data_IF_032037669963
#
_entry.id   IF_032037669963
#
_cell.length_a   1.000
_cell.length_b   1.000
_cell.length_c   1.000
_cell.angle_alpha   90.00
_cell.angle_beta   90.00
_cell.angle_gamma   90.00
#
_symmetry.space_group_name_H-M   'P 1'
#
loop_
_entity.id
_entity.type
_entity.pdbx_description
1 polymer ?
#
# COMPACT_ATOMS: atom_id res chain seq x y z
N UNK A 1 10.03 32.28 37.97
CA UNK A 1 9.53 32.86 36.95
C UNK A 1 10.66 31.82 35.92
N UNK A 2 10.17 31.76 34.73
CA UNK A 2 11.15 31.01 33.66
C UNK A 2 10.78 29.73 32.87
N UNK A 3 8.96 29.79 32.62
CA UNK A 3 9.15 29.09 30.85
C UNK A 3 9.45 27.58 30.65
N UNK A 4 8.00 26.58 31.05
CA UNK A 4 8.02 25.73 30.49
C UNK A 4 7.24 25.81 29.33
N UNK A 5 7.80 25.03 28.35
CA UNK A 5 7.73 25.00 26.37
C UNK A 5 8.94 24.89 25.78
N UNK A 6 8.55 23.51 24.61
CA UNK A 6 8.06 22.85 24.50
C UNK A 6 8.09 22.04 23.16
N UNK A 7 8.47 20.69 23.68
CA UNK A 7 8.71 20.18 22.91
C UNK A 7 8.18 18.17 23.37
N UNK A 8 7.22 18.43 23.23
CA UNK A 8 6.37 17.22 23.37
C UNK A 8 6.32 16.61 21.64
N UNK A 9 7.31 15.74 21.39
CA UNK A 9 6.83 15.10 20.65
C UNK A 9 5.78 14.03 20.76
N UNK A 10 4.43 14.53 20.85
CA UNK A 10 3.77 13.45 20.38
C UNK A 10 4.01 11.86 19.77
N UNK A 11 4.55 11.32 20.77
CA UNK A 11 4.78 9.93 19.99
C UNK A 11 3.75 8.91 19.95
N UNK A 12 2.52 9.03 19.28
CA UNK A 12 1.88 8.81 18.89
C UNK A 12 2.41 7.47 17.94
N UNK A 13 2.79 6.35 18.68
CA UNK A 13 3.01 4.85 18.00
C UNK A 13 2.31 4.56 17.06
N UNK A 14 1.74 4.89 15.96
CA UNK A 14 1.37 4.60 15.21
C UNK A 14 1.36 2.66 14.72
N UNK A 15 -0.13 2.42 14.43
CA UNK A 15 -0.14 0.84 14.90
C UNK A 15 0.60 0.12 13.93
N UNK A 16 1.27 -0.54 13.50
CA UNK A 16 2.07 -1.07 12.45
C UNK A 16 1.25 -2.39 11.90
N UNK A 17 1.14 -2.79 10.53
CA UNK A 17 0.28 -3.62 9.70
C UNK A 17 1.28 -4.03 8.63
N UNK A 18 1.03 -5.60 8.64
CA UNK A 18 2.09 -6.10 8.15
C UNK A 18 1.07 -6.95 6.82
N UNK A 19 1.31 -6.56 5.29
CA UNK A 19 0.89 -7.49 4.49
C UNK A 19 1.54 -7.98 3.72
N UNK A 20 1.06 -9.60 4.11
CA UNK A 20 2.11 -10.43 3.39
C UNK A 20 1.51 -10.82 1.78
N UNK A 21 2.08 -10.50 0.39
CA UNK A 21 1.56 -10.47 -0.66
C UNK A 21 0.91 -9.52 -0.88
N UNK A 22 1.73 -8.94 -2.26
CA UNK A 22 1.22 -7.75 -3.35
C UNK A 22 0.04 -7.93 -4.36
N UNK A 23 -0.64 -8.54 -4.07
CA UNK A 23 -1.84 -9.07 -4.85
C UNK A 23 -2.86 -8.31 -5.09
N UNK A 24 -3.96 -8.81 -5.63
CA UNK A 24 -5.52 -7.79 -6.27
C UNK A 24 -5.92 -7.60 -4.80
N UNK A 25 -6.29 -8.71 -3.56
CA UNK A 25 -6.83 -8.38 -2.47
C UNK A 25 -6.01 -7.67 -1.63
N UNK A 26 -4.97 -7.58 -1.97
CA UNK A 26 -3.73 -6.73 -0.69
C UNK A 26 -4.21 -5.31 -1.44
N UNK A 27 -4.38 -4.98 -2.31
CA UNK A 27 -4.23 -3.58 -2.91
C UNK A 27 -5.72 -3.38 -2.48
N UNK A 28 -6.56 -3.88 -2.65
CA UNK A 28 -8.16 -3.44 -2.24
C UNK A 28 -7.73 -3.31 -1.13
N UNK A 29 -7.80 -3.82 0.14
CA UNK A 29 -6.96 -4.19 1.44
C UNK A 29 -6.61 -2.44 1.87
N UNK A 30 -5.04 -2.09 1.15
CA UNK A 30 -4.40 -1.35 1.62
C UNK A 30 -5.33 0.21 1.22
N UNK A 31 -6.46 0.40 0.12
CA UNK A 31 -7.20 1.47 -0.61
C UNK A 31 -8.18 1.26 0.75
N UNK A 32 -8.69 0.84 1.01
CA UNK A 32 -9.47 0.42 2.08
C UNK A 32 -9.18 1.22 3.39
N UNK A 33 -8.32 0.34 3.68
CA UNK A 33 -7.62 1.04 5.22
C UNK A 33 -7.23 2.68 5.41
N UNK A 34 -6.58 3.06 3.93
CA UNK A 34 -6.34 4.34 3.88
C UNK A 34 -7.43 5.49 3.72
N UNK A 35 -8.46 4.79 3.10
CA UNK A 35 -9.77 5.77 3.08
C UNK A 35 -10.35 5.83 4.61
N UNK A 36 -10.57 4.52 5.22
CA UNK A 36 -11.12 4.88 6.93
C UNK A 36 -9.95 5.14 8.24
N UNK A 37 -8.38 5.44 7.68
CA UNK A 37 -7.79 5.97 8.31
C UNK A 37 -7.49 7.55 8.29
N UNK A 38 -8.83 8.13 8.56
CA UNK A 38 -8.51 9.63 8.67
C UNK A 38 -7.47 10.67 9.46
N UNK A 39 -7.55 9.51 10.89
CA UNK A 39 -6.43 10.33 11.41
C UNK A 39 -5.21 9.58 11.31
N UNK A 40 -4.69 9.04 10.19
CA UNK A 40 -3.32 8.88 9.99
C UNK A 40 -2.77 7.34 11.41
N UNK A 41 -3.59 7.02 11.70
CA UNK A 41 -2.94 5.88 12.58
C UNK A 41 -2.55 4.58 12.60
N UNK A 42 -2.18 4.28 11.42
CA UNK A 42 -1.60 3.25 10.84
C UNK A 42 0.01 3.11 9.98
N UNK A 43 0.71 2.41 9.99
CA UNK A 43 1.81 2.38 9.16
C UNK A 43 1.68 0.99 8.52
N UNK A 44 1.52 1.15 7.37
CA UNK A 44 1.60 0.06 6.33
C UNK A 44 2.76 -0.67 5.34
N UNK A 45 3.33 -1.96 5.48
CA UNK A 45 4.40 -2.45 5.43
C UNK A 45 3.71 -3.60 4.65
N UNK A 46 4.08 -3.55 3.65
CA UNK A 46 3.90 -4.87 2.29
C UNK A 46 4.94 -5.22 1.75
N UNK A 47 5.19 -6.61 2.18
CA UNK A 47 6.10 -7.71 1.83
C UNK A 47 5.80 -8.50 1.02
N UNK A 48 6.52 -8.67 -0.30
CA UNK A 48 6.14 -9.38 -1.63
C UNK A 48 7.66 -9.99 -2.01
N UNK A 49 7.10 -11.27 -2.38
CA UNK A 49 8.32 -12.27 -3.15
C UNK A 49 8.96 -11.49 -4.24
N UNK A 50 7.43 -10.90 -5.23
CA UNK A 50 7.26 -10.65 -6.32
C UNK A 50 7.99 -9.06 -6.87
N UNK A 51 9.36 -8.90 -7.76
CA UNK A 51 9.76 -7.86 -7.80
C UNK A 51 8.70 -6.75 -8.80
N UNK A 52 7.35 -7.23 -9.03
CA UNK A 52 6.61 -6.57 -9.39
C UNK A 52 5.25 -6.04 -8.89
N UNK A 53 4.78 -5.06 -9.22
CA UNK A 53 3.75 -4.55 -8.52
C UNK A 53 2.50 -5.43 -8.53
N UNK A 54 1.22 -5.25 -8.25
CA UNK A 54 0.08 -6.21 -8.19
C UNK A 54 -0.42 -5.91 -9.46
N UNK A 55 -0.86 -7.08 -10.67
CA UNK A 55 -1.09 -7.25 -11.57
C UNK A 55 -2.61 -8.00 -11.94
N UNK A 56 -3.10 -8.01 -12.82
CA UNK A 56 -4.27 -8.60 -12.99
C UNK A 56 -3.08 -10.72 -13.63
N UNK A 57 -3.33 -11.69 -12.34
CA UNK A 57 -2.99 -12.75 -12.69
C UNK A 57 -3.68 -13.61 -13.55
N UNK A 58 -4.87 -13.17 -13.75
CA UNK A 58 -6.35 -13.73 -14.57
C UNK A 58 -6.08 -12.89 -15.70
N UNK A 59 -5.78 -11.96 -16.06
CA UNK A 59 -5.64 -11.56 -17.32
C UNK A 59 -4.69 -12.17 -18.28
N UNK A 60 -3.64 -13.05 -17.42
CA UNK A 60 -2.69 -13.03 -18.17
C UNK A 60 -2.59 -14.40 -19.72
N UNK A 61 -3.46 -15.10 -19.79
CA UNK A 61 -4.15 -15.42 -20.98
C UNK A 61 -4.32 -14.98 -21.89
N UNK A 62 -4.72 -13.71 -21.96
CA UNK A 62 -4.94 -11.94 -22.59
C UNK A 62 -3.93 -11.69 -23.05
N UNK A 63 -3.02 -11.65 -22.07
CA UNK A 63 -1.13 -11.17 -22.29
C UNK A 63 -1.13 -12.03 -23.46
N UNK A 64 -1.01 -12.83 -23.61
CA UNK A 64 -0.38 -13.87 -25.04
C UNK A 64 -1.11 -13.42 -25.93
N UNK A 65 -1.88 -12.83 -25.63
CA UNK A 65 -2.75 -12.24 -27.14
C UNK A 65 -2.22 -11.16 -27.37
N UNK A 66 -1.55 -10.62 -26.92
CA UNK A 66 -1.56 -9.12 -27.32
C UNK A 66 -0.19 -8.56 -26.75
N UNK A 67 0.61 -9.11 -26.03
CA UNK A 67 1.97 -8.79 -26.06
C UNK A 67 1.91 -7.50 -25.04
N UNK A 68 1.06 -6.29 -24.50
CA UNK A 68 1.11 -5.10 -24.04
C UNK A 68 0.90 -5.65 -22.16
N UNK A 69 2.20 -5.40 -21.58
CA UNK A 69 2.35 -5.38 -20.04
C UNK A 69 1.60 -4.02 -19.38
N UNK A 70 1.46 -2.96 -20.42
CA UNK A 70 0.98 -2.01 -19.54
C UNK A 70 -0.86 -1.91 -19.18
N UNK A 71 -1.49 -2.63 -19.98
CA UNK A 71 -2.58 -3.39 -19.39
C UNK A 71 -2.94 -4.21 -19.06
N UNK A 72 -1.80 -5.12 -18.30
CA UNK A 72 -1.69 -6.35 -16.86
C UNK A 72 -1.92 -5.34 -15.54
N UNK A 73 -0.93 -3.54 -15.27
CA UNK A 73 -1.33 -2.73 -14.18
C UNK A 73 -2.67 -3.05 -13.61
N UNK A 74 -3.09 -2.99 -12.27
CA UNK A 74 -4.30 -2.64 -11.81
C UNK A 74 -4.14 -1.03 -11.41
N UNK A 75 -2.63 -0.75 -11.75
CA UNK A 75 -2.84 0.85 -11.33
C UNK A 75 -1.47 1.86 -11.70
N UNK A 76 -1.12 2.62 -11.85
CA UNK A 76 0.07 3.32 -12.80
C UNK A 76 1.13 3.32 -11.81
N UNK A 77 2.03 2.94 -12.23
CA UNK A 77 3.70 2.61 -11.28
C UNK A 77 4.71 3.92 -10.80
N UNK A 78 3.52 5.21 -10.69
CA UNK A 78 3.44 5.90 -9.54
C UNK A 78 3.21 6.16 -8.21
N UNK A 79 2.56 5.07 -8.20
CA UNK A 79 1.81 4.86 -6.54
C UNK A 79 2.72 4.57 -5.64
#
# INVERSE_FOLDING_TARGET
MGDNGGLSATSSSRKKIVVVGLGMVAIQFIEKLMKMDTQREYDVVVIGEEPHLAYNRVALTSYFKTRNIEELFMNPREW
#
